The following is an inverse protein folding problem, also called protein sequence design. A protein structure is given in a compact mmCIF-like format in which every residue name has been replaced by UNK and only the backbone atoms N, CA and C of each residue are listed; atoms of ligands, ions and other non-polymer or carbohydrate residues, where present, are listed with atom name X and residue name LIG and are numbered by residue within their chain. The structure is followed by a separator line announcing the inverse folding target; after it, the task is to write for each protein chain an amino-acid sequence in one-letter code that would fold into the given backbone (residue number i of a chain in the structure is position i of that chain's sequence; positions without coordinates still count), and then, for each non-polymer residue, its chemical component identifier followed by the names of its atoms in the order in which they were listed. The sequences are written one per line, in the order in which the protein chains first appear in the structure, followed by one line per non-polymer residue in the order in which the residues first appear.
data_IF_068934813341
#
_entry.id   IF_068934813341
#
_cell.length_a   1.000
_cell.length_b   1.000
_cell.length_c   1.000
_cell.angle_alpha   90.00
_cell.angle_beta   90.00
_cell.angle_gamma   90.00
#
_symmetry.space_group_name_H-M   'P 1'
#
loop_
_entity.id
_entity.type
_entity.pdbx_description
1 polymer ?
#
# COMPACT_ATOMS: atom_id res chain seq x y z
N UNK A 1 43.54 0.08 -9.97
CA UNK A 1 42.57 0.35 -10.33
C UNK A 1 41.30 -0.88 -9.50
N UNK A 2 40.17 -0.79 -8.88
CA UNK A 2 40.16 0.11 -8.08
C UNK A 2 38.82 -0.56 -7.18
N UNK A 3 39.74 -1.45 -5.69
CA UNK A 3 39.05 -2.11 -4.67
C UNK A 3 38.06 -1.18 -4.40
N UNK A 4 38.20 0.29 -4.30
CA UNK A 4 36.83 1.41 -4.32
C UNK A 4 35.73 1.17 -4.54
N UNK A 5 35.52 0.80 -5.83
CA UNK A 5 34.50 0.32 -6.68
C UNK A 5 33.35 -0.63 -6.36
N UNK A 6 33.60 -1.65 -5.75
CA UNK A 6 33.42 -2.55 -5.55
C UNK A 6 32.56 -2.65 -4.16
N UNK A 7 33.08 -1.27 -3.22
CA UNK A 7 32.64 -1.19 -2.07
C UNK A 7 31.00 -0.35 -2.21
N UNK A 8 31.26 0.43 -3.00
CA UNK A 8 30.06 1.26 -3.27
C UNK A 8 28.70 0.69 -4.13
N UNK A 9 29.11 -0.62 -4.47
CA UNK A 9 28.03 -0.98 -5.24
C UNK A 9 26.86 -2.25 -3.98
N UNK A 10 28.09 -2.85 -2.75
CA UNK A 10 26.99 -3.14 -1.38
C UNK A 10 26.42 -2.42 -0.82
N UNK A 11 26.46 -0.87 -1.25
CA UNK A 11 26.01 0.31 0.09
C UNK A 11 24.45 0.31 -0.75
N UNK A 12 23.85 -0.37 -1.75
CA UNK A 12 22.48 0.18 -2.46
C UNK A 12 21.87 -1.05 -2.09
N UNK A 13 21.89 -2.09 -1.90
CA UNK A 13 21.30 -2.99 -1.69
C UNK A 13 20.94 -3.58 -0.26
N UNK A 14 21.25 -2.54 0.80
CA UNK A 14 20.97 -2.50 2.23
C UNK A 14 19.77 -1.91 2.91
N UNK A 15 18.76 -1.10 1.75
CA UNK A 15 17.52 -0.11 2.31
C UNK A 15 16.10 -0.42 1.96
N UNK A 16 16.04 -2.09 2.43
CA UNK A 16 14.80 -3.13 2.21
C UNK A 16 15.00 -3.47 3.56
N UNK A 17 15.41 -3.23 4.67
CA UNK A 17 14.66 -3.55 6.12
C UNK A 17 13.95 -3.23 6.23
N UNK A 18 12.28 -3.77 6.12
CA UNK A 18 10.86 -3.22 6.54
C UNK A 18 11.18 -3.73 8.45
N UNK A 19 12.21 -3.59 9.00
CA UNK A 19 12.13 -3.81 10.17
C UNK A 19 12.15 -2.44 11.20
N UNK A 20 11.67 -2.17 11.51
CA UNK A 20 10.77 -0.99 12.34
C UNK A 20 9.44 -0.35 11.90
N UNK A 21 8.65 -0.95 11.69
CA UNK A 21 6.75 -0.26 12.19
C UNK A 21 6.55 -1.62 13.64
N UNK A 22 7.51 -1.05 14.23
CA UNK A 22 6.72 -1.86 15.88
C UNK A 22 5.94 -0.88 16.25
N UNK A 23 4.64 -0.62 15.55
CA UNK A 23 3.35 -0.81 16.23
C UNK A 23 2.24 -2.09 15.92
N UNK A 24 1.63 -2.30 16.90
CA UNK A 24 0.87 -2.93 16.85
C UNK A 24 -0.62 -2.96 15.30
N UNK A 25 -0.44 -1.40 14.64
CA UNK A 25 -0.69 -1.13 13.72
C UNK A 25 -0.52 -1.27 12.72
N UNK A 26 -1.04 -1.85 11.61
CA UNK A 26 -0.19 -2.43 10.28
C UNK A 26 -0.88 -0.70 9.15
N UNK A 27 0.13 -0.27 8.29
CA UNK A 27 0.18 0.66 7.36
C UNK A 27 0.09 0.35 6.14
N UNK A 28 -1.19 0.45 5.41
CA UNK A 28 -0.37 0.46 3.87
C UNK A 28 -1.68 1.49 2.72
N UNK A 29 -0.45 1.93 2.22
CA UNK A 29 -0.62 2.97 1.22
C UNK A 29 -1.45 2.83 -0.40
N UNK A 30 -1.89 2.82 -1.15
CA UNK A 30 -2.44 2.19 -2.41
C UNK A 30 -2.18 3.73 -2.96
N UNK A 31 -1.70 3.65 -4.40
CA UNK A 31 -1.97 4.76 -5.16
C UNK A 31 -2.69 4.68 -6.47
N UNK A 32 -3.92 5.35 -6.73
CA UNK A 32 -4.68 5.70 -8.19
C UNK A 32 -3.79 6.60 -9.17
N UNK A 33 -3.81 5.62 -10.28
CA UNK A 33 -3.67 7.27 -11.48
C UNK A 33 -4.71 8.09 -11.48
N UNK A 34 -4.43 9.32 -12.06
CA UNK A 34 -5.06 10.22 -12.16
C UNK A 34 -6.49 10.03 -12.55
N UNK A 35 -7.46 10.47 -12.27
CA UNK A 35 -8.87 10.52 -12.60
C UNK A 35 -9.29 8.70 -12.40
N UNK A 36 -8.40 7.42 -12.20
CA UNK A 36 -8.96 6.38 -12.22
C UNK A 36 -9.37 5.87 -10.74
N UNK A 37 -10.46 5.19 -10.60
CA UNK A 37 -10.97 4.84 -9.73
C UNK A 37 -10.93 3.07 -9.40
N UNK A 38 -10.01 2.50 -10.65
CA UNK A 38 -9.50 0.87 -10.11
C UNK A 38 -8.44 0.88 -10.08
N UNK A 39 -8.08 -0.24 -8.88
CA UNK A 39 -6.66 -0.76 -8.26
C UNK A 39 -5.86 -1.30 -9.39
N UNK A 40 -4.76 -0.31 -9.82
CA UNK A 40 -3.41 -1.25 -10.56
C UNK A 40 -2.57 -1.29 -9.52
N UNK A 41 -2.47 -2.57 -9.99
CA UNK A 41 -1.09 -3.68 -9.14
C UNK A 41 0.13 -3.02 -9.34
N UNK A 42 0.27 -2.45 -10.94
CA UNK A 42 1.58 -2.59 -11.43
C UNK A 42 2.02 -0.96 -11.29
N UNK A 43 0.89 -0.27 -11.00
CA UNK A 43 1.15 1.34 -10.55
C UNK A 43 1.90 1.50 -9.12
N UNK A 44 3.08 2.10 -8.94
CA UNK A 44 3.97 2.76 -7.79
C UNK A 44 4.37 1.45 -6.79
N UNK A 45 4.18 0.08 -7.42
CA UNK A 45 4.33 -0.60 -6.31
C UNK A 45 3.21 -1.31 -5.71
N UNK A 46 2.16 -1.12 -6.27
CA UNK A 46 0.78 -1.23 -5.25
C UNK A 46 0.96 -2.96 -5.20
N UNK A 47 1.17 -3.93 -5.92
CA UNK A 47 0.91 -5.17 -5.67
C UNK A 47 2.05 -5.68 -4.24
N UNK A 48 3.26 -5.08 -4.39
CA UNK A 48 4.06 -5.84 -3.20
C UNK A 48 3.62 -4.98 -2.28
N UNK A 49 2.71 -3.86 -2.30
CA UNK A 49 2.14 -3.19 -0.64
C UNK A 49 1.04 -3.76 0.06
N UNK A 50 0.29 -4.28 -1.31
CA UNK A 50 -0.74 -5.04 -1.27
C UNK A 50 -1.08 -6.53 -0.77
N UNK A 51 0.42 -7.11 -1.10
CA UNK A 51 0.72 -8.76 -0.62
C UNK A 51 1.39 -8.42 1.14
N UNK A 52 1.86 -7.69 1.25
CA UNK A 52 2.95 -7.17 2.13
C UNK A 52 1.42 -7.27 3.37
N UNK A 53 0.47 -6.50 3.11
CA UNK A 53 -0.70 -5.85 4.00
C UNK A 53 -1.64 -7.00 4.15
N UNK A 54 -1.87 -7.79 3.38
CA UNK A 54 -2.99 -8.68 2.70
C UNK A 54 -2.10 -10.23 3.75
N UNK A 55 -0.51 -10.44 4.04
CA UNK A 55 -0.15 -11.26 4.74
C UNK A 55 0.32 -10.68 6.27
N UNK A 56 0.03 -9.73 6.41
CA UNK A 56 0.16 -8.76 7.62
C UNK A 56 -1.50 -9.58 8.76
N UNK A 57 -2.86 -8.86 7.38
CA UNK A 57 -3.83 -9.55 7.85
C UNK A 57 -3.56 -11.01 8.70
N UNK A 58 -3.95 -11.77 7.30
CA UNK A 58 -3.66 -13.13 7.50
C UNK A 58 -3.13 -13.05 8.99
N UNK A 59 -1.89 -12.92 9.48
CA UNK A 59 -1.06 -12.88 10.51
C UNK A 59 -1.41 -12.71 11.76
N UNK A 60 -2.29 -11.53 11.49
CA UNK A 60 -3.21 -10.82 12.73
C UNK A 60 -4.72 -11.84 12.94
N UNK A 61 -5.23 -12.46 11.82
CA UNK A 61 -6.43 -13.06 11.79
C UNK A 61 -5.86 -14.36 12.87
N UNK A 62 -5.14 -15.06 12.28
CA UNK A 62 -4.43 -16.14 12.61
C UNK A 62 -3.90 -16.45 14.16
N UNK A 63 -3.53 -15.61 14.72
CA UNK A 63 -3.24 -14.85 15.93
C UNK A 63 -4.37 -14.24 16.69
N UNK A 64 -5.42 -14.54 16.40
CA UNK A 64 -7.07 -13.48 16.60
C UNK A 64 -6.38 -12.25 17.48
N UNK A 65 -5.26 -12.00 17.02
CA UNK A 65 -5.22 -10.05 17.41
C UNK A 65 -5.47 -9.05 16.08
N UNK A 66 -6.39 -8.87 15.78
CA UNK A 66 -6.25 -8.55 15.03
C UNK A 66 -7.82 -7.63 14.95
N UNK A 67 -7.89 -6.41 15.56
CA UNK A 67 -9.17 -5.99 16.50
C UNK A 67 -9.64 -5.03 15.38
N UNK A 68 -9.26 -4.00 14.37
CA UNK A 68 -10.22 -3.15 13.14
C UNK A 68 -9.09 -3.04 12.05
N UNK A 69 -10.08 -3.09 11.00
CA UNK A 69 -9.28 -2.38 9.76
C UNK A 69 -10.23 -0.95 9.12
N UNK A 70 -9.00 -0.58 9.19
CA UNK A 70 -9.96 0.92 8.46
C UNK A 70 -9.13 1.47 7.02
N UNK A 71 -10.22 2.01 6.52
CA UNK A 71 -9.94 2.28 4.81
C UNK A 71 -10.57 3.82 4.85
N UNK A 72 -9.72 4.68 4.19
CA UNK A 72 -9.74 5.56 3.63
C UNK A 72 -9.04 6.17 2.42
N UNK A 73 -9.66 6.73 1.71
CA UNK A 73 -9.36 7.15 -0.07
C UNK A 73 -9.70 8.59 0.18
N UNK A 74 -8.71 9.42 -0.90
CA UNK A 74 -8.76 10.56 -1.21
C UNK A 74 -8.25 10.72 -2.45
N UNK A 75 -8.71 12.17 -2.60
CA UNK A 75 -8.21 12.85 -4.16
C UNK A 75 -7.96 13.58 -4.29
N UNK A 76 -6.71 14.22 -5.03
CA UNK A 76 -6.09 14.98 -5.42
C UNK A 76 -7.17 16.28 -5.40
N UNK A 77 -6.54 17.45 -5.14
CA UNK A 77 -7.85 18.67 -4.85
C UNK A 77 -7.98 19.30 -6.35
N UNK A 78 -7.55 18.78 -7.56
CA UNK A 78 -7.84 19.49 -8.97
C UNK A 78 -9.17 19.03 -9.01
N UNK A 79 -9.82 20.20 -9.58
CA UNK A 79 -10.95 19.75 -10.09
C UNK A 79 -11.98 20.07 -9.48
N UNK A 80 -13.83 19.50 -9.52
CA UNK A 80 -14.71 19.96 -8.34
C UNK A 80 -14.61 18.96 -7.66
N UNK A 81 -15.09 19.75 -6.35
CA UNK A 81 -14.81 19.13 -5.16
C UNK A 81 -15.78 17.77 -4.89
N UNK A 82 -17.12 17.98 -5.41
CA UNK A 82 -17.91 17.24 -5.39
C UNK A 82 -17.61 15.50 -6.74
N UNK A 83 -17.07 16.02 -7.47
CA UNK A 83 -16.46 14.83 -8.84
C UNK A 83 -15.14 14.16 -7.63
N UNK A 84 -14.18 14.84 -6.79
CA UNK A 84 -13.41 14.57 -5.97
C UNK A 84 -13.81 13.45 -4.53
N UNK A 85 -14.96 13.85 -4.60
CA UNK A 85 -15.61 13.22 -3.05
C UNK A 85 -16.12 11.61 -4.11
N UNK A 86 -16.86 11.74 -5.27
CA UNK A 86 -17.49 10.62 -6.02
C UNK A 86 -16.07 9.29 -6.16
N UNK A 87 -14.70 10.08 -6.69
CA UNK A 87 -13.48 9.63 -7.36
C UNK A 87 -13.57 8.95 -5.84
N UNK A 88 -13.11 9.65 -4.74
CA UNK A 88 -12.87 9.17 -3.51
C UNK A 88 -13.53 7.69 -3.18
N UNK A 89 -15.09 7.92 -2.66
CA UNK A 89 -15.67 7.13 -2.34
C UNK A 89 -15.96 5.74 -3.73
N UNK A 90 -15.84 5.09 -4.59
CA UNK A 90 -15.35 4.69 -6.09
C UNK A 90 -14.15 3.80 -5.55
N UNK A 91 -13.21 4.58 -5.20
CA UNK A 91 -11.48 4.14 -5.09
C UNK A 91 -11.91 3.28 -3.59
N UNK A 92 -12.38 3.94 -2.74
CA UNK A 92 -12.85 2.90 -1.68
C UNK A 92 -13.34 1.82 -1.86
N UNK A 93 -14.49 1.69 -2.35
CA UNK A 93 -15.60 0.51 -2.89
C UNK A 93 -14.34 -0.63 -3.63
N UNK A 94 -13.97 0.15 -4.31
CA UNK A 94 -13.23 -0.80 -5.52
C UNK A 94 -11.97 -1.25 -4.56
N UNK A 95 -11.21 -0.65 -3.90
CA UNK A 95 -9.80 -1.43 -3.06
C UNK A 95 -10.59 -2.41 -2.07
N UNK A 96 -11.87 -2.30 -1.34
CA UNK A 96 -12.50 -3.42 -0.73
C UNK A 96 -12.56 -4.18 -1.32
N UNK A 97 -13.76 -4.27 -2.32
CA UNK A 97 -13.80 -5.68 -3.33
C UNK A 97 -12.48 -6.59 -3.58
N UNK A 98 -12.00 -5.67 -4.14
CA UNK A 98 -10.27 -6.31 -3.96
C UNK A 98 -9.34 -6.96 -2.91
N UNK A 99 -9.56 -6.25 -1.76
CA UNK A 99 -9.14 -6.78 -0.71
C UNK A 99 -9.89 -8.49 -0.37
N UNK A 100 -11.39 -7.93 -0.15
CA UNK A 100 -12.29 -9.09 -0.02
C UNK A 100 -12.34 -10.27 -0.96
N UNK A 101 -11.70 -10.19 -2.17
CA UNK A 101 -11.83 -11.15 -3.14
C UNK A 101 -10.42 -12.09 -2.92
N UNK A 102 -8.99 -11.24 -2.12
CA UNK A 102 -7.86 -11.85 -2.08
C UNK A 102 -7.77 -11.72 -0.90
N UNK A 103 -8.82 -11.49 0.08
CA UNK A 103 -7.89 -12.13 1.98
C UNK A 103 -8.90 -13.66 2.17
#
# INVERSE_FOLDING_TARGET
MDLKRVFVLTLFLGIFCPAFCCGDTLHCRLYFPVGSSTPDLSYRDNGVRLDSLLSGIRSRQAHSVLRRISMRSGSSPEGNSASNRRLSDERLASLRGLILERL
#
